data_IF_192355428878
#
_entry.id   IF_192355428878
#
_cell.length_a   1.000
_cell.length_b   1.000
_cell.length_c   1.000
_cell.angle_alpha   90.00
_cell.angle_beta   90.00
_cell.angle_gamma   90.00
#
_symmetry.space_group_name_H-M   'P 1'
#
loop_
_entity.id
_entity.type
_entity.pdbx_description
1 polymer ?
#
# COMPACT_ATOMS: atom_id res chain seq x y z
N UNK A 1 -8.31 14.42 -1.18
CA UNK A 1 -6.89 14.06 -1.34
C UNK A 1 -6.38 13.82 -0.10
N UNK A 2 -6.44 12.42 0.39
CA UNK A 2 -6.42 11.84 1.91
C UNK A 2 -4.45 11.76 2.61
N UNK A 3 -4.20 12.71 3.38
CA UNK A 3 -2.93 12.68 3.55
C UNK A 3 -2.22 11.69 3.86
N UNK A 4 -3.14 10.53 4.64
CA UNK A 4 -2.99 9.52 5.20
C UNK A 4 -2.37 8.07 3.63
N UNK A 5 -3.08 8.32 2.96
CA UNK A 5 -2.78 7.60 1.90
C UNK A 5 -1.51 7.99 0.77
N UNK A 6 -1.37 9.35 1.40
CA UNK A 6 0.31 10.01 0.73
C UNK A 6 1.25 9.28 1.56
N UNK A 7 1.11 9.35 2.92
CA UNK A 7 2.30 9.05 4.03
C UNK A 7 2.09 7.45 3.97
N UNK A 8 1.18 6.48 3.35
CA UNK A 8 1.28 5.34 3.03
C UNK A 8 1.87 4.75 2.12
N UNK A 9 1.83 5.72 0.73
CA UNK A 9 2.44 5.56 -0.32
C UNK A 9 3.68 5.53 -0.38
N UNK A 10 3.96 7.16 -0.13
CA UNK A 10 5.75 7.37 0.11
C UNK A 10 6.54 6.32 1.29
N UNK A 11 5.44 5.54 2.23
CA UNK A 11 6.66 4.96 3.06
C UNK A 11 6.40 3.20 2.60
N UNK A 12 5.90 2.62 1.45
CA UNK A 12 6.12 1.66 0.85
C UNK A 12 6.45 1.92 -0.55
N UNK A 13 6.87 2.82 -1.11
CA UNK A 13 7.52 3.34 -2.22
C UNK A 13 9.12 3.45 -1.50
N UNK A 14 9.94 2.40 -1.79
CA UNK A 14 11.34 2.28 -1.66
C UNK A 14 12.40 2.74 -2.96
N UNK A 15 11.91 3.22 -3.89
CA UNK A 15 12.71 3.33 -4.57
C UNK A 15 12.38 5.25 -4.82
N UNK A 16 11.22 5.52 -4.16
CA UNK A 16 10.16 6.62 -4.61
C UNK A 16 9.95 7.24 -6.12
N UNK A 17 9.63 5.98 -6.86
CA UNK A 17 9.40 6.20 -8.26
C UNK A 17 8.06 6.49 -8.66
N UNK A 18 7.18 6.75 -7.82
CA UNK A 18 6.20 7.02 -7.83
C UNK A 18 4.85 5.98 -8.20
N UNK A 19 5.66 5.02 -8.05
CA UNK A 19 4.53 3.50 -8.40
C UNK A 19 4.78 3.00 -7.22
N UNK A 20 3.92 1.46 -6.74
CA UNK A 20 4.37 0.46 -5.69
C UNK A 20 4.71 -0.93 -6.84
N UNK A 21 5.55 -1.35 -6.34
CA UNK A 21 5.30 -3.05 -6.82
C UNK A 21 5.34 -3.83 -5.76
N UNK A 22 4.89 -5.33 -6.33
CA UNK A 22 4.81 -6.15 -4.95
C UNK A 22 5.95 -6.33 -4.14
N UNK A 23 7.06 -6.22 -4.91
CA UNK A 23 8.58 -6.64 -4.23
C UNK A 23 8.22 -5.46 -3.22
N UNK A 24 8.33 -4.13 -3.60
CA UNK A 24 8.65 -3.18 -2.90
C UNK A 24 7.38 -3.07 -1.62
N UNK A 25 5.66 -3.22 -1.93
CA UNK A 25 5.03 -3.62 -0.80
C UNK A 25 5.64 -5.00 -0.02
N UNK A 26 5.71 -5.63 -0.11
CA UNK A 26 5.90 -6.98 0.49
C UNK A 26 7.19 -6.40 1.57
N UNK A 27 8.40 -6.02 0.53
CA UNK A 27 9.66 -5.71 1.67
C UNK A 27 9.34 -4.56 3.00
N UNK A 28 8.70 -3.59 1.91
CA UNK A 28 7.96 -2.37 3.24
C UNK A 28 7.52 -2.76 3.88
N UNK A 29 6.09 -3.73 4.09
CA UNK A 29 5.39 -4.20 5.40
C UNK A 29 6.29 -5.17 5.90
N UNK A 30 7.36 -5.89 5.53
CA UNK A 30 8.39 -6.43 6.26
C UNK A 30 9.12 -5.13 7.36
N UNK A 31 9.82 -4.49 6.72
CA UNK A 31 10.64 -3.79 7.08
C UNK A 31 10.08 -2.17 7.70
N UNK A 32 8.92 -1.75 7.07
CA UNK A 32 8.47 -0.98 8.35
C UNK A 32 6.66 -0.51 8.44
N UNK A 33 6.30 -2.17 8.02
CA UNK A 33 4.84 -2.40 8.53
C UNK A 33 5.03 -2.46 10.41
N UNK A 34 5.85 -2.69 11.43
CA UNK A 34 5.58 -2.46 12.65
C UNK A 34 5.41 -0.74 12.74
N UNK A 35 6.38 -0.16 12.32
CA UNK A 35 6.66 1.59 12.18
C UNK A 35 4.92 2.32 11.70
N UNK A 36 4.83 1.51 10.90
CA UNK A 36 3.24 1.78 9.83
C UNK A 36 2.14 1.58 10.74
N UNK A 37 1.75 0.85 11.15
CA UNK A 37 0.78 0.38 12.26
C UNK A 37 0.93 1.06 13.36
N UNK A 38 2.26 1.07 14.30
CA UNK A 38 1.99 1.84 14.86
C UNK A 38 1.93 3.59 15.15
N UNK A 39 2.34 3.76 13.80
CA UNK A 39 1.90 5.13 13.20
C UNK A 39 0.00 5.55 13.50
N UNK A 40 -0.48 4.06 13.06
CA UNK A 40 -1.94 4.24 12.62
C UNK A 40 -2.32 4.57 11.50
N UNK A 41 -1.80 4.43 10.40
CA UNK A 41 -1.15 4.76 9.35
C UNK A 41 -1.64 3.57 8.09
N UNK A 42 -0.69 2.49 8.44
CA UNK A 42 -0.79 0.88 8.22
C UNK A 42 -2.70 0.69 8.36
N UNK A 43 -3.20 0.34 7.97
CA UNK A 43 -4.74 -0.19 8.73
C UNK A 43 -4.60 -1.61 8.75
N UNK A 44 -4.70 -2.52 9.53
CA UNK A 44 -4.93 -3.80 10.20
C UNK A 44 -4.33 -5.00 9.07
N UNK A 45 -5.12 -4.64 7.92
CA UNK A 45 -4.23 -5.35 6.72
C UNK A 45 -3.20 -5.33 6.13
N UNK A 46 -2.58 -4.88 6.68
CA UNK A 46 -0.67 -4.27 5.91
C UNK A 46 0.33 -4.66 7.34
N UNK A 47 -0.58 -5.74 8.22
CA UNK A 47 0.31 -5.94 8.87
C UNK A 47 0.22 -8.10 8.86
N UNK A 48 -0.27 -8.26 8.02
CA UNK A 48 -0.45 -9.52 7.40
C UNK A 48 0.72 -10.28 6.25
N UNK A 49 0.86 -11.44 6.08
CA UNK A 49 1.33 -12.39 5.21
C UNK A 49 1.09 -11.88 3.78
N UNK A 50 2.81 -12.22 3.28
CA UNK A 50 2.61 -11.59 1.73
C UNK A 50 1.96 -12.37 0.93
N UNK A 51 0.84 -13.48 0.99
CA UNK A 51 -0.52 -13.84 0.70
C UNK A 51 -1.22 -12.60 0.56
N UNK A 52 -1.85 -12.36 1.84
CA UNK A 52 -2.93 -11.26 2.17
C UNK A 52 -2.69 -9.94 1.27
N UNK A 53 -1.16 -9.79 1.58
CA UNK A 53 -0.90 -8.28 0.53
C UNK A 53 -1.02 -8.46 -0.96
N UNK A 54 -0.40 -9.56 -1.30
CA UNK A 54 -0.65 -10.29 -2.59
C UNK A 54 -2.01 -10.01 -3.07
N UNK A 55 -3.42 -10.57 -2.38
CA UNK A 55 -4.62 -11.25 -2.59
C UNK A 55 -5.30 -9.46 -2.56
N UNK A 56 -4.54 -8.05 -1.96
CA UNK A 56 -5.09 -6.99 -2.13
C UNK A 56 -4.43 -5.97 -2.89
N UNK A 57 -3.00 -6.27 -3.36
CA UNK A 57 -2.30 -5.77 -4.47
C UNK A 57 -2.77 -6.20 -5.41
N UNK A 58 -3.49 -7.36 -5.99
CA UNK A 58 -4.35 -8.04 -7.01
C UNK A 58 -5.97 -7.38 -7.14
N UNK A 59 -6.50 -6.69 -5.92
CA UNK A 59 -7.77 -6.25 -5.84
C UNK A 59 -7.63 -5.01 -6.00
N UNK A 60 -6.46 -4.27 -5.78
CA UNK A 60 -5.77 -2.80 -6.20
C UNK A 60 -5.64 -2.45 -7.29
N UNK A 61 -4.40 -3.66 -8.26
CA UNK A 61 -4.40 -3.62 -9.20
C UNK A 61 -5.35 -3.93 -10.46
N UNK A 62 -5.89 -2.70 -11.06
CA UNK A 62 -7.32 -3.05 -11.38
C UNK A 62 -7.00 -3.24 -13.34
N UNK A 63 -5.26 -2.59 -13.86
CA UNK A 63 -5.16 -2.64 -14.86
C UNK A 63 -4.42 -4.04 -14.98
N UNK A 64 -4.13 -5.03 -14.15
CA UNK A 64 -3.28 -6.00 -14.22
C UNK A 64 -1.50 -5.70 -14.61
N UNK A 65 -0.96 -5.02 -14.42
CA UNK A 65 0.28 -4.66 -14.59
C UNK A 65 1.35 -4.61 -13.29
N UNK A 66 0.80 -5.61 -12.43
CA UNK A 66 1.65 -5.94 -11.11
C UNK A 66 2.54 -4.95 -10.67
N UNK A 67 1.89 -3.14 -10.93
CA UNK A 67 1.74 -1.94 -10.19
C UNK A 67 0.87 -1.27 -9.72
N UNK A 68 0.98 -0.77 -8.18
CA UNK A 68 0.09 0.16 -8.47
C UNK A 68 0.79 1.83 -8.17
N UNK A 69 -0.10 2.62 -9.03
CA UNK A 69 0.02 3.76 -9.04
C UNK A 69 -0.92 4.63 -7.73
N UNK A 70 -0.12 5.92 -7.65
CA UNK A 70 -0.75 6.70 -6.18
C UNK A 70 -2.23 7.19 -6.69
N UNK A 71 -3.01 7.05 -8.10
CA UNK A 71 -3.87 7.19 -8.03
C UNK A 71 -4.76 5.65 -8.27
N UNK A 72 -4.54 4.31 -8.25
CA UNK A 72 -5.18 3.01 -8.04
C UNK A 72 -5.13 3.82 -6.85
N UNK A 73 -4.11 3.57 -6.11
CA UNK A 73 -4.40 3.04 -4.81
C UNK A 73 -4.84 4.37 -3.58
N UNK A 74 -4.84 5.18 -4.06
CA UNK A 74 -5.30 6.21 -3.06
C UNK A 74 -7.26 5.67 -3.72
N UNK A 75 -7.52 5.92 -5.10
CA UNK A 75 -8.72 5.35 -5.08
C UNK A 75 -9.60 3.57 -4.56
N UNK A 76 -8.32 2.90 -4.16
CA UNK A 76 -8.89 1.56 -3.15
C UNK A 76 -8.89 2.07 -1.84
N UNK A 77 -7.81 2.70 -1.19
CA UNK A 77 -7.57 2.96 0.21
C UNK A 77 -9.22 3.76 0.37
N UNK A 78 -9.70 4.56 -0.30
CA UNK A 78 -10.74 5.89 -0.21
C UNK A 78 -11.92 4.90 -0.52
N UNK A 79 -12.10 4.00 -1.31
CA UNK A 79 -13.14 2.90 -1.29
C UNK A 79 -13.50 2.37 -0.03
N UNK A 80 -12.40 1.49 0.14
CA UNK A 80 -12.16 0.74 1.43
C UNK A 80 -11.97 1.24 2.81
N UNK A 81 -12.02 2.61 2.85
CA UNK A 81 -11.72 3.06 4.88
C UNK A 81 -12.51 4.37 4.60
N UNK A 82 -12.94 4.85 3.38
CA UNK A 82 -14.05 6.37 3.27
C UNK A 82 -13.10 7.22 3.95
N UNK A 83 -11.95 7.42 3.44
CA UNK A 83 -10.84 8.85 3.73
C UNK A 83 -11.05 9.93 3.14
#
# INVERSE_FOLDING_TARGET
MSEKARVLFEALDLDADGRLTRVEVISALRDRGPTLAARGVLPFWGVQDADASSALFDAADANGDAVLTFEEFTAVVDRRFGW
#
